data_IF_897141091560
#
_entry.id   IF_897141091560
#
_cell.length_a   1.000
_cell.length_b   1.000
_cell.length_c   1.000
_cell.angle_alpha   90.00
_cell.angle_beta   90.00
_cell.angle_gamma   90.00
#
_symmetry.space_group_name_H-M   'P 1'
#
loop_
_entity.id
_entity.type
_entity.pdbx_description
1 polymer ?
#
# COMPACT_ATOMS: atom_id res chain seq x y z
N UNK A 1 34.85 58.95 18.38
CA UNK A 1 34.69 57.74 19.06
C UNK A 1 34.19 56.59 18.87
N UNK A 2 34.92 55.46 18.61
CA UNK A 2 34.85 54.49 18.31
C UNK A 2 33.98 52.98 19.34
N UNK A 3 32.80 52.95 19.39
CA UNK A 3 32.34 52.42 20.39
C UNK A 3 32.70 50.98 20.40
N UNK A 4 34.23 50.84 21.35
CA UNK A 4 34.40 49.08 21.19
C UNK A 4 33.57 48.37 21.50
N UNK A 5 33.05 47.33 20.30
CA UNK A 5 32.28 46.03 20.80
C UNK A 5 32.72 45.63 22.24
N UNK A 6 31.87 44.75 22.93
CA UNK A 6 31.98 44.07 24.09
C UNK A 6 32.75 42.78 22.87
N UNK A 7 33.57 41.92 23.51
CA UNK A 7 33.47 40.42 23.09
C UNK A 7 31.93 39.81 23.43
N UNK A 8 32.05 38.80 22.55
CA UNK A 8 30.77 37.62 22.16
C UNK A 8 30.50 37.59 23.54
N UNK A 9 29.54 37.92 24.65
CA UNK A 9 29.80 37.05 25.88
C UNK A 9 28.85 35.30 25.51
N UNK A 10 29.88 34.12 25.45
CA UNK A 10 29.48 32.95 25.60
C UNK A 10 29.12 32.64 26.81
N UNK A 11 27.50 32.12 26.81
CA UNK A 11 26.55 32.22 27.53
C UNK A 11 27.14 30.50 28.22
N UNK A 12 27.16 30.22 29.67
CA UNK A 12 27.14 29.29 30.34
C UNK A 12 25.78 28.60 30.35
N UNK A 13 26.20 27.25 30.87
CA UNK A 13 25.35 26.20 30.60
C UNK A 13 23.72 26.76 31.63
N UNK A 14 23.91 27.69 32.35
CA UNK A 14 22.84 28.45 33.69
C UNK A 14 22.31 29.76 32.74
N UNK A 15 23.27 30.47 31.76
CA UNK A 15 22.35 31.31 31.01
C UNK A 15 21.59 30.98 29.87
N UNK A 16 22.03 29.73 29.19
CA UNK A 16 21.33 28.79 28.13
C UNK A 16 19.86 28.33 29.13
N UNK A 17 20.33 28.04 30.33
CA UNK A 17 18.77 27.40 30.59
C UNK A 17 17.75 28.52 31.08
N UNK A 18 18.22 29.50 31.57
CA UNK A 18 17.41 31.22 31.86
C UNK A 18 17.18 31.22 30.74
N UNK A 19 16.94 31.13 29.76
CA UNK A 19 16.65 31.78 28.35
C UNK A 19 15.78 31.22 27.62
N UNK A 20 16.49 29.27 27.98
CA UNK A 20 15.12 28.47 27.67
C UNK A 20 13.79 28.11 28.50
N UNK A 21 14.16 28.47 29.95
CA UNK A 21 12.98 27.92 30.34
C UNK A 21 11.46 28.64 30.88
N UNK A 22 11.37 29.52 29.78
CA UNK A 22 10.06 30.45 29.93
C UNK A 22 9.62 30.66 28.28
N UNK A 23 10.29 29.27 27.46
CA UNK A 23 9.90 29.05 26.09
C UNK A 23 8.36 28.07 26.28
N UNK A 24 7.47 28.52 25.63
CA UNK A 24 6.28 27.98 25.19
C UNK A 24 6.55 26.18 24.88
N UNK A 25 6.49 25.43 26.20
CA UNK A 25 6.77 23.82 25.85
C UNK A 25 6.21 23.35 24.68
N UNK A 26 6.40 23.73 23.70
CA UNK A 26 6.29 22.80 22.70
C UNK A 26 6.35 21.32 22.39
N UNK A 27 5.96 20.35 22.67
CA UNK A 27 5.42 19.47 23.45
C UNK A 27 6.60 18.68 21.74
N UNK A 28 7.91 18.52 21.73
CA UNK A 28 8.84 17.63 21.24
C UNK A 28 8.42 15.79 21.19
N UNK A 29 6.34 15.79 21.11
CA UNK A 29 5.80 14.65 20.83
C UNK A 29 6.10 14.27 19.37
N UNK A 30 5.63 15.11 18.56
CA UNK A 30 5.41 14.62 17.35
C UNK A 30 6.27 14.02 16.02
N UNK A 31 7.49 14.58 16.34
CA UNK A 31 9.03 14.39 15.94
C UNK A 31 9.36 13.02 16.45
N UNK A 32 9.33 12.70 17.85
CA UNK A 32 9.63 11.73 18.57
C UNK A 32 9.43 10.06 18.14
N UNK A 33 8.42 10.09 17.58
CA UNK A 33 7.61 8.74 17.72
C UNK A 33 7.95 8.46 16.19
N UNK A 34 7.96 9.16 15.00
CA UNK A 34 8.51 8.64 13.66
C UNK A 34 9.73 8.40 13.27
N UNK A 35 10.73 9.41 14.32
CA UNK A 35 11.90 9.06 13.81
C UNK A 35 12.66 7.75 14.95
N UNK A 36 11.80 7.80 15.84
CA UNK A 36 11.87 6.67 16.71
C UNK A 36 11.47 5.24 16.11
N UNK A 37 10.72 5.34 15.49
CA UNK A 37 9.86 4.02 14.57
C UNK A 37 10.95 3.70 13.20
N UNK A 38 11.39 4.58 12.95
CA UNK A 38 12.43 4.69 11.71
C UNK A 38 13.70 4.23 12.32
N UNK A 39 14.40 4.39 13.44
CA UNK A 39 15.74 4.05 13.70
C UNK A 39 15.25 2.64 14.28
N UNK A 40 14.28 2.78 14.87
CA UNK A 40 14.14 1.16 15.24
C UNK A 40 14.30 -0.02 14.44
N UNK A 41 13.28 0.29 13.25
CA UNK A 41 13.20 -0.12 12.29
C UNK A 41 14.63 -0.73 11.36
N UNK A 42 15.26 0.43 11.30
CA UNK A 42 16.57 0.67 10.14
C UNK A 42 17.54 -0.55 11.37
N UNK A 43 17.35 -0.28 12.29
CA UNK A 43 18.89 -1.12 13.43
C UNK A 43 17.87 -2.78 13.27
N UNK A 44 16.48 -2.96 13.71
CA UNK A 44 16.05 -4.46 13.49
C UNK A 44 16.45 -4.61 11.88
N UNK A 45 16.19 -4.59 11.47
CA UNK A 45 16.26 -4.87 9.55
C UNK A 45 17.33 -5.00 9.61
N UNK A 46 18.59 -4.10 9.31
CA UNK A 46 19.60 -4.00 9.14
C UNK A 46 20.48 -5.06 9.99
N UNK A 47 19.86 -5.07 11.42
CA UNK A 47 21.05 -6.59 11.86
C UNK A 47 20.61 -7.86 11.50
N UNK A 48 18.58 -7.94 10.93
CA UNK A 48 18.42 -9.30 10.57
C UNK A 48 19.01 -9.49 9.28
N UNK A 49 19.66 -8.53 8.56
CA UNK A 49 19.34 -8.61 7.20
C UNK A 49 21.37 -8.92 7.24
N UNK A 50 21.94 -8.66 7.72
CA UNK A 50 23.44 -8.79 8.23
C UNK A 50 23.84 -7.48 7.38
N UNK A 51 23.26 -6.52 7.18
CA UNK A 51 24.29 -5.34 6.02
C UNK A 51 25.08 -4.80 6.63
N UNK A 52 26.07 -5.37 5.80
CA UNK A 52 27.71 -4.55 6.58
C UNK A 52 27.85 -3.40 6.32
N UNK A 53 27.36 -2.60 6.37
CA UNK A 53 27.05 -0.75 6.32
C UNK A 53 26.58 -0.67 7.35
N UNK A 54 25.32 -1.39 7.88
CA UNK A 54 24.30 -0.79 8.77
C UNK A 54 24.07 -1.72 9.78
N UNK A 55 24.31 -2.73 10.30
CA UNK A 55 24.42 -4.08 11.19
C UNK A 55 24.67 -3.33 12.35
N UNK A 56 23.74 -3.53 13.74
CA UNK A 56 24.34 -3.62 15.00
C UNK A 56 25.47 -4.70 15.49
N UNK A 57 25.56 -5.45 14.78
CA UNK A 57 26.34 -6.57 15.14
C UNK A 57 27.63 -6.37 14.38
N UNK A 58 28.14 -5.62 14.56
CA UNK A 58 29.88 -5.59 14.04
C UNK A 58 31.03 -5.90 14.99
N UNK A 59 32.17 -6.11 14.55
CA UNK A 59 33.26 -6.66 14.92
C UNK A 59 33.51 -6.23 16.17
N UNK A 60 33.55 -4.91 16.31
CA UNK A 60 33.74 -4.07 17.36
C UNK A 60 32.91 -4.58 18.06
N UNK A 61 31.78 -4.46 18.20
CA UNK A 61 30.88 -4.83 19.38
C UNK A 61 31.09 -6.15 19.78
N UNK A 62 31.86 -7.53 18.92
CA UNK A 62 31.88 -8.78 18.70
C UNK A 62 32.76 -8.74 19.81
N UNK A 63 33.90 -7.87 20.08
CA UNK A 63 35.44 -7.61 20.65
C UNK A 63 35.07 -7.19 22.37
N UNK A 64 33.92 -6.27 22.48
CA UNK A 64 33.33 -5.72 23.63
C UNK A 64 32.89 -6.65 24.76
N UNK A 65 32.55 -7.45 23.74
CA UNK A 65 30.80 -8.91 24.01
C UNK A 65 31.80 -9.13 25.52
N UNK A 66 32.67 -9.78 25.45
CA UNK A 66 32.75 -10.78 27.18
C UNK A 66 33.43 -10.11 28.16
N UNK A 67 33.87 -8.07 27.88
CA UNK A 67 34.10 -7.15 28.78
C UNK A 67 32.91 -6.49 29.21
N UNK A 68 31.56 -6.87 28.57
CA UNK A 68 30.32 -6.32 28.94
C UNK A 68 29.17 -7.13 29.10
N UNK A 69 28.91 -8.24 28.56
CA UNK A 69 27.72 -8.80 28.45
C UNK A 69 28.27 -10.75 28.30
N UNK A 70 27.50 -11.78 28.98
CA UNK A 70 27.05 -13.05 29.12
C UNK A 70 26.71 -13.59 27.64
N UNK A 71 27.05 -13.25 26.10
CA UNK A 71 26.93 -14.10 25.12
C UNK A 71 27.79 -14.55 24.39
N UNK A 72 28.41 -15.52 25.05
CA UNK A 72 29.19 -16.62 24.72
C UNK A 72 28.86 -17.13 23.03
N UNK A 73 28.01 -17.00 23.00
CA UNK A 73 27.48 -17.46 21.38
C UNK A 73 28.00 -16.64 20.37
N UNK A 74 28.16 -15.40 20.69
CA UNK A 74 28.13 -14.57 19.64
C UNK A 74 30.04 -13.75 19.52
N UNK A 75 30.62 -14.20 21.09
CA UNK A 75 32.24 -14.25 20.99
C UNK A 75 32.61 -14.53 19.30
N UNK A 76 33.77 -13.62 19.61
CA UNK A 76 35.22 -13.84 18.60
C UNK A 76 35.35 -15.51 18.86
N UNK A 77 35.67 -15.92 17.64
CA UNK A 77 36.57 -17.73 17.42
C UNK A 77 37.93 -17.12 17.24
N UNK A 78 39.23 -17.77 17.58
CA UNK A 78 40.37 -17.74 16.94
C UNK A 78 39.83 -19.27 15.93
N UNK A 79 40.35 -18.58 14.86
CA UNK A 79 40.79 -19.84 13.95
C UNK A 79 42.28 -20.38 14.27
N UNK A 80 42.23 -21.83 13.65
CA UNK A 80 43.64 -22.80 13.62
C UNK A 80 44.24 -21.68 12.99
N UNK A 81 44.46 -20.58 12.36
CA UNK A 81 45.37 -19.94 11.94
C UNK A 81 45.61 -19.08 12.32
N UNK A 82 45.10 -18.68 13.84
CA UNK A 82 45.69 -17.49 14.65
C UNK A 82 44.96 -16.28 14.36
N UNK A 83 43.56 -16.09 13.35
CA UNK A 83 42.85 -15.49 12.64
C UNK A 83 41.66 -15.48 13.77
N UNK A 84 41.01 -14.30 14.09
CA UNK A 84 39.91 -14.09 14.43
C UNK A 84 38.88 -13.98 13.81
N UNK A 85 37.42 -14.72 13.98
CA UNK A 85 36.69 -14.79 13.26
C UNK A 85 34.94 -14.20 14.02
N UNK A 86 34.30 -13.94 13.52
CA UNK A 86 32.78 -13.34 13.72
C UNK A 86 32.00 -14.68 13.66
N UNK A 87 31.38 -15.44 14.51
CA UNK A 87 30.65 -16.83 14.40
C UNK A 87 28.92 -16.47 13.57
N UNK A 88 28.69 -16.74 12.92
CA UNK A 88 27.02 -16.29 12.75
C UNK A 88 26.10 -16.66 13.83
N UNK A 89 25.70 -15.39 13.67
CA UNK A 89 24.69 -15.23 14.83
C UNK A 89 23.38 -15.71 14.53
N UNK A 90 22.02 -16.25 15.36
CA UNK A 90 21.61 -17.43 15.15
C UNK A 90 19.85 -16.03 14.74
N UNK A 91 19.87 -14.62 14.52
CA UNK A 91 19.39 -14.18 14.15
C UNK A 91 19.57 -12.70 13.35
N UNK A 92 20.62 -13.65 12.32
CA UNK A 92 21.09 -13.05 11.08
C UNK A 92 20.76 -13.85 10.40
N UNK A 93 20.59 -13.10 8.65
CA UNK A 93 20.51 -14.07 7.78
C UNK A 93 21.35 -14.22 7.01
N UNK A 94 21.73 -15.65 6.47
CA UNK A 94 22.60 -15.64 5.23
C UNK A 94 22.70 -14.41 4.06
N UNK A 95 23.64 -14.11 3.50
CA UNK A 95 23.89 -13.53 1.63
C UNK A 95 22.75 -13.96 1.15
N UNK A 96 22.77 -15.23 0.94
CA UNK A 96 21.13 -16.00 0.15
C UNK A 96 20.02 -15.81 0.36
N UNK A 97 19.83 -15.93 1.77
CA UNK A 97 18.34 -15.73 2.64
C UNK A 97 18.02 -14.11 2.51
N UNK A 98 18.89 -13.37 2.65
CA UNK A 98 18.78 -12.26 2.57
C UNK A 98 18.43 -11.35 1.24
N UNK A 99 18.87 -11.82 0.29
CA UNK A 99 18.66 -11.73 -1.48
C UNK A 99 17.07 -12.51 -1.51
N UNK A 100 16.69 -13.63 -0.60
CA UNK A 100 15.11 -14.23 -0.93
C UNK A 100 14.27 -12.98 -0.35
N UNK A 101 14.51 -12.31 0.69
CA UNK A 101 13.87 -11.47 1.74
C UNK A 101 13.90 -10.15 0.69
N UNK A 102 14.95 -9.49 -0.18
CA UNK A 102 14.95 -8.58 -0.82
C UNK A 102 14.40 -8.93 -2.04
N UNK A 103 13.94 -10.04 -2.75
CA UNK A 103 13.60 -10.49 -4.12
C UNK A 103 11.63 -10.25 -3.30
N UNK A 104 11.31 -11.49 -2.34
CA UNK A 104 10.05 -10.72 -2.09
C UNK A 104 9.67 -9.51 -2.19
N UNK A 105 10.71 -8.41 -1.34
CA UNK A 105 10.13 -7.14 -1.25
C UNK A 105 9.72 -6.88 -2.79
N UNK A 106 10.88 -6.91 -3.21
CA UNK A 106 10.98 -6.48 -4.90
C UNK A 106 9.83 -6.99 -5.98
N UNK A 107 8.61 -7.90 -5.82
CA UNK A 107 8.11 -8.55 -5.97
C UNK A 107 6.71 -8.45 -5.47
N UNK A 108 6.34 -7.49 -4.53
CA UNK A 108 5.44 -7.58 -3.40
C UNK A 108 4.97 -6.08 -4.32
N UNK A 109 3.24 -6.83 -4.21
CA UNK A 109 2.72 -5.08 -4.60
C UNK A 109 2.06 -4.95 -3.20
N UNK A 110 1.67 -3.38 -2.61
CA UNK A 110 1.02 -2.83 -1.99
C UNK A 110 -0.62 -2.37 -2.05
N UNK A 111 -1.09 -1.90 -1.74
CA UNK A 111 -2.54 -1.85 -2.27
C UNK A 111 -2.57 0.22 -2.69
N UNK A 112 -3.34 0.48 -3.82
CA UNK A 112 -2.93 1.76 -4.00
C UNK A 112 -2.58 3.09 -3.16
N UNK A 113 -2.24 3.44 -2.67
CA UNK A 113 -1.92 5.26 -1.54
C UNK A 113 -1.29 4.05 -0.38
N UNK A 114 -1.09 3.03 -0.25
CA UNK A 114 -1.13 2.49 1.31
C UNK A 114 0.66 2.59 1.17
N UNK A 115 1.85 2.11 0.54
CA UNK A 115 3.11 2.38 0.72
C UNK A 115 4.12 2.76 -0.31
N UNK A 116 5.05 3.42 -0.45
CA UNK A 116 5.55 3.85 -2.04
C UNK A 116 5.92 2.41 -2.60
N UNK A 117 6.28 2.71 -3.70
CA UNK A 117 6.64 1.54 -4.70
C UNK A 117 8.43 1.16 -3.88
N UNK A 118 8.26 0.11 -2.74
CA UNK A 118 9.03 -0.74 -1.98
C UNK A 118 9.99 -1.34 -3.32
N UNK A 119 9.56 -1.90 -4.01
CA UNK A 119 10.94 -2.60 -5.26
C UNK A 119 11.87 -1.49 -5.28
N UNK A 120 11.62 -0.25 -5.66
CA UNK A 120 12.66 0.49 -6.15
C UNK A 120 14.02 0.41 -4.82
N UNK A 121 13.48 0.17 -3.36
CA UNK A 121 14.44 0.20 -2.10
C UNK A 121 15.21 -1.19 -2.39
N UNK A 122 14.37 -2.62 -2.82
CA UNK A 122 15.02 -3.69 -2.95
C UNK A 122 16.62 -4.08 -3.77
N UNK A 123 17.64 -3.74 -3.33
CA UNK A 123 18.70 -4.33 -3.81
C UNK A 123 19.17 -5.86 -3.66
N UNK A 124 18.44 -6.33 -4.80
CA UNK A 124 18.84 -7.87 -4.61
C UNK A 124 19.74 -9.17 -4.61
N UNK A 125 20.75 -8.36 -5.59
CA UNK A 125 22.22 -8.17 -5.96
C UNK A 125 22.98 -8.12 -4.88
N UNK A 126 22.78 -7.29 -3.93
CA UNK A 126 23.50 -7.40 -2.55
C UNK A 126 23.01 -7.67 -1.50
N UNK A 127 21.78 -8.06 -1.41
CA UNK A 127 20.82 -8.43 -0.48
C UNK A 127 20.48 -7.29 0.36
N UNK A 128 20.30 -6.26 0.16
CA UNK A 128 19.58 -5.54 0.99
C UNK A 128 18.88 -4.44 0.43
N UNK A 129 17.88 -3.40 1.68
CA UNK A 129 16.85 -2.45 1.17
C UNK A 129 17.88 -0.96 1.18
N UNK A 130 17.41 -0.08 0.34
CA UNK A 130 18.50 1.39 0.06
C UNK A 130 17.20 2.21 -0.14
N UNK A 131 16.92 3.37 0.56
CA UNK A 131 16.59 4.97 0.39
C UNK A 131 14.89 4.50 0.87
N UNK A 132 14.38 3.20 1.76
CA UNK A 132 13.55 3.50 2.52
C UNK A 132 12.93 4.66 3.34
N UNK A 133 11.99 5.42 2.86
CA UNK A 133 11.38 6.33 4.30
C UNK A 133 10.93 5.98 4.82
N UNK A 134 10.79 6.85 5.54
CA UNK A 134 10.03 6.31 7.22
C UNK A 134 8.54 5.91 7.21
N UNK A 135 8.27 6.94 6.65
CA UNK A 135 6.87 6.00 6.09
C UNK A 135 6.67 4.22 5.62
N UNK A 136 7.69 4.21 4.61
CA UNK A 136 7.97 2.59 4.30
C UNK A 136 8.09 2.14 5.11
N UNK A 137 9.35 2.55 6.55
CA UNK A 137 9.77 1.57 7.53
C UNK A 137 8.07 1.54 8.38
N UNK A 138 7.89 2.46 8.50
CA UNK A 138 6.31 2.62 9.38
C UNK A 138 5.28 1.27 8.50
N UNK A 139 5.18 1.25 7.60
CA UNK A 139 4.23 -0.16 6.85
C UNK A 139 5.26 -1.05 7.45
N UNK A 140 6.32 -1.28 7.39
CA UNK A 140 7.30 -3.00 7.12
C UNK A 140 7.12 -3.03 8.44
N UNK A 141 7.26 -2.18 9.66
CA UNK A 141 7.44 -2.74 10.88
C UNK A 141 5.84 -2.73 11.35
N UNK A 142 4.90 -2.56 10.98
CA UNK A 142 3.53 -2.75 11.20
C UNK A 142 2.71 -4.00 10.31
N UNK A 143 3.31 -4.42 9.35
CA UNK A 143 2.29 -5.13 8.44
C UNK A 143 3.61 -6.10 7.81
N UNK A 144 4.69 -5.87 7.74
CA UNK A 144 5.30 -7.14 7.38
C UNK A 144 7.00 -7.79 7.85
N UNK A 145 6.95 -6.73 8.85
CA UNK A 145 8.48 -7.90 9.84
C UNK A 145 8.13 -9.37 10.03
N UNK A 146 6.99 -9.54 10.51
CA UNK A 146 6.73 -10.80 11.17
C UNK A 146 6.34 -11.79 10.11
N UNK A 147 6.26 -11.36 8.98
CA UNK A 147 5.56 -12.43 7.31
C UNK A 147 7.55 -12.39 7.20
N UNK A 148 8.15 -11.87 6.74
CA UNK A 148 9.40 -11.31 6.02
C UNK A 148 10.71 -12.21 6.63
N UNK A 149 10.70 -12.49 8.43
CA UNK A 149 11.43 -12.72 9.05
C UNK A 149 10.89 -14.45 9.66
N UNK A 150 9.77 -15.01 9.16
CA UNK A 150 8.76 -16.12 9.48
C UNK A 150 9.65 -17.01 9.88
N UNK A 151 11.14 -17.25 9.08
CA UNK A 151 11.70 -18.47 8.80
C UNK A 151 12.87 -18.53 10.32
N UNK A 152 12.41 -17.48 10.90
CA UNK A 152 13.66 -17.60 12.21
C UNK A 152 13.12 -18.05 13.44
N UNK A 153 14.03 -18.95 14.30
CA UNK A 153 13.43 -19.72 15.60
C UNK A 153 12.30 -19.62 16.17
N UNK A 154 11.57 -19.53 16.81
CA UNK A 154 10.24 -18.88 17.76
C UNK A 154 11.22 -18.05 18.41
N UNK A 155 12.33 -18.10 19.65
CA UNK A 155 13.13 -17.06 20.17
C UNK A 155 13.42 -15.99 19.63
N UNK A 156 13.54 -16.03 18.25
CA UNK A 156 13.46 -14.70 17.10
C UNK A 156 12.37 -13.99 16.24
N UNK A 157 11.22 -14.65 16.63
CA UNK A 157 10.02 -14.49 15.73
C UNK A 157 9.13 -14.07 16.36
N UNK A 158 9.42 -14.64 17.77
CA UNK A 158 8.11 -14.32 18.72
C UNK A 158 8.54 -12.83 19.16
N UNK A 159 9.45 -12.31 19.77
CA UNK A 159 10.02 -11.10 20.53
C UNK A 159 9.85 -9.89 18.89
N UNK A 160 9.99 -10.55 17.76
CA UNK A 160 9.91 -9.59 16.55
C UNK A 160 8.32 -9.50 16.29
N UNK A 161 7.34 -10.34 16.37
CA UNK A 161 6.35 -10.40 16.69
C UNK A 161 5.59 -9.33 17.64
N UNK A 162 5.71 -9.72 18.66
CA UNK A 162 5.23 -8.63 19.95
C UNK A 162 5.99 -7.17 19.18
N UNK A 163 6.89 -6.61 18.76
CA UNK A 163 7.22 -5.44 18.81
C UNK A 163 6.20 -4.82 17.43
N UNK A 164 6.49 -5.94 16.13
CA UNK A 164 5.06 -5.52 15.42
C UNK A 164 3.88 -5.08 15.82
N UNK A 165 3.46 -6.07 16.55
CA UNK A 165 2.49 -5.85 17.34
C UNK A 165 1.70 -4.41 18.33
N UNK A 166 3.41 -4.04 19.20
CA UNK A 166 2.96 -2.97 20.05
C UNK A 166 2.91 -1.95 18.78
N UNK A 167 3.42 -1.62 17.67
CA UNK A 167 3.64 -0.37 16.63
C UNK A 167 2.44 -0.31 16.18
N UNK A 168 1.99 -1.61 15.78
CA UNK A 168 0.51 -1.78 14.79
C UNK A 168 -0.72 -1.39 15.95
N UNK A 169 -0.55 -1.71 17.05
CA UNK A 169 -1.68 -1.49 18.26
C UNK A 169 -1.46 0.33 18.29
N UNK A 170 -0.21 0.57 18.75
CA UNK A 170 0.20 2.31 19.80
C UNK A 170 -0.45 3.43 18.10
N UNK A 171 -0.66 2.58 17.33
CA UNK A 171 -0.65 3.33 15.94
C UNK A 171 -1.88 3.19 15.44
N UNK A 172 -2.88 2.42 15.87
CA UNK A 172 -4.33 2.57 15.34
C UNK A 172 -5.03 4.24 15.32
N UNK A 173 -5.95 3.64 14.27
CA UNK A 173 -6.41 5.10 14.13
C UNK A 173 -8.05 5.61 15.48
N UNK A 174 -7.93 4.30 16.13
CA UNK A 174 -8.73 4.46 17.49
C UNK A 174 -8.04 3.76 18.41
N UNK A 175 -7.47 4.71 19.39
CA UNK A 175 -7.34 4.00 20.50
C UNK A 175 -8.15 3.49 22.07
N UNK A 176 -7.92 2.44 22.64
CA UNK A 176 -8.57 2.46 23.91
C UNK A 176 -7.28 2.92 25.21
N UNK A 177 -7.72 3.57 26.31
CA UNK A 177 -7.26 3.48 27.51
C UNK A 177 -6.69 2.30 28.15
N UNK A 178 -7.41 1.67 28.30
CA UNK A 178 -7.15 -0.30 28.35
C UNK A 178 -5.79 -0.95 27.91
N UNK A 179 -6.34 -0.63 26.27
CA UNK A 179 -4.84 -1.37 25.76
C UNK A 179 -3.92 -0.40 25.54
N UNK A 180 -3.93 1.26 26.08
CA UNK A 180 -2.65 1.59 26.48
C UNK A 180 -1.81 1.54 27.09
N UNK A 181 -2.39 1.68 28.65
CA UNK A 181 -2.28 0.78 29.99
C UNK A 181 -1.44 -0.61 29.81
N UNK A 182 -2.07 -1.22 29.21
CA UNK A 182 -1.27 -3.19 28.56
C UNK A 182 0.19 -2.28 27.49
N UNK A 183 -0.10 -1.86 26.68
CA UNK A 183 0.90 -1.33 26.05
C UNK A 183 2.32 -1.19 26.92
N UNK A 184 1.83 0.02 27.69
CA UNK A 184 3.02 0.72 28.70
C UNK A 184 3.52 -0.63 29.74
N UNK A 185 2.83 -1.02 30.38
CA UNK A 185 3.32 -2.62 30.44
C UNK A 185 4.58 -3.42 30.15
N UNK A 186 3.71 -3.72 29.06
CA UNK A 186 4.45 -4.53 27.74
C UNK A 186 5.85 -4.57 27.64
N UNK A 187 5.27 -2.76 27.10
CA UNK A 187 7.06 -2.75 26.24
C UNK A 187 8.35 -2.88 26.96
N UNK A 188 7.87 -2.29 28.11
CA UNK A 188 9.55 -3.61 28.84
C UNK A 188 10.07 -4.85 28.86
N UNK A 189 9.10 -5.22 28.45
CA UNK A 189 9.20 -6.42 28.36
C UNK A 189 9.82 -7.10 27.18
N UNK A 190 9.17 -6.81 25.82
CA UNK A 190 9.36 -6.78 24.59
C UNK A 190 10.98 -6.16 24.43
N UNK A 191 11.45 -4.91 24.87
CA UNK A 191 12.51 -4.47 24.76
C UNK A 191 13.72 -5.67 25.55
N UNK A 192 13.63 -6.35 26.86
CA UNK A 192 14.12 -7.23 27.57
C UNK A 192 14.48 -8.30 26.67
N UNK A 193 13.06 -8.73 25.75
CA UNK A 193 13.08 -9.92 25.21
C UNK A 193 14.23 -9.71 24.32
N UNK A 194 14.24 -8.49 23.35
CA UNK A 194 15.29 -8.15 22.37
C UNK A 194 16.58 -8.24 22.64
N UNK A 195 16.60 -7.56 24.05
CA UNK A 195 18.43 -7.79 24.73
C UNK A 195 18.86 -8.76 25.15
N UNK A 196 18.03 -10.07 24.96
CA UNK A 196 18.04 -11.53 24.70
C UNK A 196 18.34 -12.12 23.73
N UNK A 197 18.45 -11.40 22.33
CA UNK A 197 18.92 -11.78 21.19
C UNK A 197 20.27 -10.62 20.43
N UNK A 198 19.91 -9.41 20.96
CA UNK A 198 20.99 -8.53 20.01
C UNK A 198 21.84 -7.88 20.99
N UNK A 199 23.05 -7.64 20.40
CA UNK A 199 23.82 -7.47 21.37
C UNK A 199 23.82 -5.67 21.58
N UNK A 200 24.54 -5.74 23.18
CA UNK A 200 23.94 -4.39 23.61
C UNK A 200 24.40 -3.18 22.84
N UNK A 201 25.22 -2.90 21.81
CA UNK A 201 25.05 -2.15 20.78
C UNK A 201 23.77 -1.74 19.94
N UNK A 202 22.94 -2.21 19.86
CA UNK A 202 21.68 -2.56 19.02
C UNK A 202 20.71 -1.74 20.15
N UNK A 203 21.24 -1.12 21.50
CA UNK A 203 20.39 -0.72 22.49
C UNK A 203 20.84 0.71 22.80
N UNK A 204 20.50 1.73 21.52
CA UNK A 204 21.12 2.86 22.16
C UNK A 204 19.58 3.83 22.35
N UNK A 205 19.98 4.88 23.22
CA UNK A 205 18.61 5.34 23.45
C UNK A 205 17.48 5.57 22.25
N UNK A 206 17.54 5.68 21.63
CA UNK A 206 16.55 5.48 20.71
C UNK A 206 15.55 3.88 20.81
N UNK A 207 15.84 3.13 21.21
CA UNK A 207 15.28 1.79 21.33
C UNK A 207 14.70 1.68 22.44
N UNK A 208 15.00 2.71 23.75
CA UNK A 208 14.70 2.84 25.03
C UNK A 208 13.54 3.77 25.38
N UNK A 209 13.66 4.44 24.21
CA UNK A 209 12.44 5.50 24.06
C UNK A 209 11.02 4.94 23.67
N UNK A 210 10.90 3.65 23.43
CA UNK A 210 10.14 2.93 22.75
C UNK A 210 9.19 2.99 24.16
N UNK A 211 9.42 2.83 25.70
CA UNK A 211 8.73 2.42 26.91
C UNK A 211 8.03 3.99 27.29
N UNK A 212 7.95 5.45 26.46
CA UNK A 212 7.51 6.40 26.45
C UNK A 212 6.11 6.56 25.56
N UNK A 213 6.33 6.15 24.85
CA UNK A 213 5.17 6.24 23.55
C UNK A 213 3.93 5.51 23.78
N UNK A 214 3.44 5.19 24.58
CA UNK A 214 2.39 4.28 25.14
C UNK A 214 1.49 5.65 25.97
N UNK A 215 2.35 6.17 27.26
CA UNK A 215 2.06 7.40 28.05
C UNK A 215 2.19 8.69 26.81
N UNK A 216 2.67 8.74 26.59
CA UNK A 216 2.87 9.87 24.98
C UNK A 216 1.43 9.71 24.04
N UNK A 217 0.91 8.43 23.89
CA UNK A 217 -0.30 8.63 23.31
C UNK A 217 -1.88 8.27 24.06
N UNK A 218 -1.54 8.22 25.27
CA UNK A 218 -2.34 8.33 26.55
C UNK A 218 -2.55 9.77 26.39
N UNK A 219 -1.35 11.06 26.42
CA UNK A 219 -1.91 12.22 27.04
C UNK A 219 -1.95 13.08 25.74
N UNK A 220 -1.88 12.12 24.31
CA UNK A 220 -1.85 12.97 23.27
C UNK A 220 -2.61 12.23 22.05
N UNK A 221 -3.46 11.76 22.39
CA UNK A 221 -4.22 10.90 21.62
C UNK A 221 -3.63 10.35 20.58
N UNK A 222 -4.57 9.68 19.41
CA UNK A 222 -4.29 9.23 18.59
C UNK A 222 -3.04 9.32 17.58
N UNK A 223 -1.68 8.88 17.53
CA UNK A 223 -0.51 9.26 16.93
C UNK A 223 -0.82 9.64 15.23
N UNK A 224 -1.63 9.64 14.81
CA UNK A 224 -2.16 9.74 13.90
C UNK A 224 -2.16 11.15 12.65
N UNK A 225 -2.84 12.33 14.62
CA UNK A 225 -2.78 13.45 14.08
C UNK A 225 -1.39 14.15 14.47
N UNK A 226 -0.75 13.52 15.35
CA UNK A 226 0.79 13.71 15.81
C UNK A 226 2.04 13.58 14.91
N UNK A 227 1.50 12.90 13.60
CA UNK A 227 2.62 12.47 12.38
C UNK A 227 3.21 13.71 11.87
N UNK A 228 4.36 14.09 11.83
CA UNK A 228 5.08 14.58 10.79
C UNK A 228 4.58 14.33 8.86
N UNK A 229 4.22 12.79 8.68
CA UNK A 229 4.14 12.70 7.62
C UNK A 229 3.21 13.43 6.75
N UNK A 230 2.03 14.46 7.00
CA UNK A 230 1.11 14.86 6.18
C UNK A 230 1.80 16.31 6.37
N UNK A 231 2.37 16.82 7.14
CA UNK A 231 3.21 18.06 6.76
C UNK A 231 3.99 17.94 5.93
N UNK A 232 5.04 16.71 6.01
CA UNK A 232 6.42 16.34 4.86
C UNK A 232 5.74 16.43 3.64
N UNK A 233 4.76 15.56 3.55
CA UNK A 233 4.12 15.88 2.29
C UNK A 233 3.16 17.12 1.70
N UNK A 234 2.78 17.58 2.32
CA UNK A 234 2.77 19.37 1.77
C UNK A 234 3.40 20.24 1.97
N UNK A 235 4.66 20.11 2.23
CA UNK A 235 6.11 20.78 2.22
C UNK A 235 6.39 20.06 0.81
N UNK A 236 6.37 18.96 0.90
CA UNK A 236 7.01 18.71 -0.63
C UNK A 236 6.26 19.08 -2.07
N UNK A 237 4.82 19.54 -1.37
CA UNK A 237 4.23 19.87 -2.89
C UNK A 237 4.40 21.33 -3.23
N UNK A 238 4.52 22.05 -1.74
CA UNK A 238 4.91 23.26 -2.06
C UNK A 238 6.25 23.75 -2.25
N UNK A 239 6.85 22.93 -2.42
CA UNK A 239 8.42 22.97 -2.83
C UNK A 239 8.30 22.47 -4.38
N UNK A 240 7.47 21.90 -4.80
CA UNK A 240 6.97 21.85 -5.92
C UNK A 240 6.09 22.99 -7.05
N UNK A 241 5.89 23.19 -6.53
CA UNK A 241 5.01 24.79 -6.95
C UNK A 241 5.91 25.95 -6.99
N UNK A 242 6.93 26.06 -6.55
CA UNK A 242 7.96 26.96 -6.88
C UNK A 242 8.76 27.37 -8.01
N UNK A 243 8.15 27.64 -9.14
CA UNK A 243 8.78 27.99 -10.18
C UNK A 243 9.79 29.25 -10.23
N UNK A 244 9.45 30.07 -9.10
CA UNK A 244 10.49 31.57 -9.18
C UNK A 244 10.81 31.62 -7.53
N UNK A 245 12.19 31.23 -7.32
CA UNK A 245 13.15 31.30 -6.25
C UNK A 245 13.44 32.67 -5.59
N UNK A 246 13.15 33.60 -6.27
CA UNK A 246 13.02 34.81 -5.93
C UNK A 246 12.03 35.00 -5.33
N UNK A 247 10.86 34.84 -5.73
CA UNK A 247 9.80 34.95 -4.80
C UNK A 247 8.61 33.38 -4.65
N UNK A 248 8.78 33.20 -3.71
CA UNK A 248 8.90 31.61 -3.36
C UNK A 248 7.41 31.58 -2.67
N UNK A 249 6.89 32.71 -2.04
CA UNK A 249 5.69 32.63 -1.56
C UNK A 249 4.65 33.35 -2.33
N UNK A 250 4.53 33.85 -3.37
CA UNK A 250 3.94 34.31 -4.46
C UNK A 250 4.03 32.99 -5.39
N UNK A 251 5.23 32.50 -5.50
CA UNK A 251 4.91 31.06 -6.68
C UNK A 251 4.11 30.11 -6.13
N UNK A 252 4.02 29.55 -4.68
CA UNK A 252 2.94 28.65 -3.83
C UNK A 252 1.74 29.60 -3.78
N UNK A 253 1.56 30.70 -3.45
CA UNK A 253 0.34 31.10 -3.62
C UNK A 253 -0.52 31.29 -4.90
N UNK A 254 -0.06 31.90 -6.27
CA UNK A 254 -0.13 31.81 -7.43
C UNK A 254 -0.98 29.87 -7.90
N UNK A 255 0.55 29.30 -7.93
CA UNK A 255 0.06 27.64 -7.82
C UNK A 255 -1.19 27.11 -6.75
N UNK A 256 -1.08 27.41 -5.57
CA UNK A 256 -2.56 27.24 -5.18
C UNK A 256 -3.03 27.62 -5.62
N UNK A 257 -3.67 28.95 -5.72
CA UNK A 257 -5.01 29.62 -6.25
C UNK A 257 -5.22 29.22 -7.83
N UNK A 258 -4.45 28.45 -8.50
CA UNK A 258 -4.17 28.08 -9.64
C UNK A 258 -5.13 26.31 -9.53
N UNK A 259 -5.01 25.49 -8.76
CA UNK A 259 -5.31 24.59 -8.44
C UNK A 259 -6.41 24.72 -8.15
N UNK A 260 -7.05 25.24 -6.70
CA UNK A 260 -8.07 25.73 -6.57
C UNK A 260 -9.38 26.26 -7.40
N UNK A 261 -8.85 27.03 -8.27
CA UNK A 261 -9.51 27.85 -8.92
C UNK A 261 -10.19 26.38 -9.96
N UNK A 262 -8.85 25.54 -10.64
CA UNK A 262 -9.34 24.75 -11.45
C UNK A 262 -10.21 23.64 -10.70
N UNK A 263 -9.88 23.17 -9.02
CA UNK A 263 -11.05 22.02 -8.94
C UNK A 263 -12.36 22.90 -8.88
N UNK A 264 -12.42 24.23 -8.41
CA UNK A 264 -13.90 24.77 -8.44
C UNK A 264 -14.59 24.90 -9.83
N UNK A 265 -13.63 25.30 -10.96
CA UNK A 265 -14.05 24.71 -12.59
C UNK A 265 -14.74 23.37 -12.99
N UNK A 266 -13.92 22.31 -11.98
CA UNK A 266 -14.38 21.07 -12.31
C UNK A 266 -15.23 20.88 -11.52
N UNK A 267 -16.11 21.48 -10.97
CA UNK A 267 -17.38 21.03 -10.45
C UNK A 267 -18.24 21.87 -10.98
N UNK A 268 -18.41 22.78 -11.80
CA UNK A 268 -18.91 24.01 -12.73
C UNK A 268 -19.26 23.06 -13.99
N UNK A 269 -17.71 22.15 -14.64
CA UNK A 269 -18.07 21.71 -16.08
C UNK A 269 -17.30 20.69 -15.84
N UNK A 270 -18.81 19.41 -15.74
CA UNK A 270 -18.42 17.97 -14.93
C UNK A 270 -17.72 17.54 -16.23
N UNK A 271 -18.06 17.86 -17.35
CA UNK A 271 -17.61 17.19 -18.53
C UNK A 271 -15.96 17.50 -19.23
N UNK A 272 -15.35 18.32 -18.57
CA UNK A 272 -13.98 18.55 -18.63
C UNK A 272 -13.10 17.94 -17.34
N UNK A 273 -12.57 17.00 -16.82
CA UNK A 273 -12.09 16.83 -16.18
C UNK A 273 -10.46 17.28 -15.77
N UNK A 274 -10.67 18.80 -15.43
CA UNK A 274 -9.71 19.57 -15.34
C UNK A 274 -8.67 19.46 -14.75
N UNK A 275 -8.90 18.56 -13.25
CA UNK A 275 -8.08 18.15 -12.40
C UNK A 275 -6.87 16.91 -12.70
N UNK A 276 -5.50 17.30 -12.26
CA UNK A 276 -4.70 15.94 -12.17
C UNK A 276 -5.37 14.79 -11.83
N UNK A 277 -5.41 13.51 -12.30
CA UNK A 277 -5.79 12.42 -11.84
C UNK A 277 -5.91 12.09 -10.40
N UNK A 278 -4.55 12.89 -10.22
CA UNK A 278 -4.05 11.94 -8.60
C UNK A 278 -4.74 12.81 -7.15
N UNK A 279 -5.84 13.48 -7.39
CA UNK A 279 -6.28 14.29 -6.33
C UNK A 279 -7.58 13.42 -6.28
N UNK A 280 -8.24 13.03 -7.07
CA UNK A 280 -9.60 11.97 -7.05
C UNK A 280 -9.14 10.36 -6.54
N UNK A 281 -8.19 10.17 -6.05
CA UNK A 281 -7.90 8.90 -5.83
C UNK A 281 -8.40 7.97 -4.88
N UNK A 282 -8.84 8.98 -4.00
CA UNK A 282 -9.26 7.98 -2.41
C UNK A 282 -10.56 8.06 -2.38
N UNK A 283 -11.62 9.00 -3.07
CA UNK A 283 -12.98 8.71 -3.48
C UNK A 283 -13.83 7.98 -4.33
N UNK A 284 -13.98 6.74 -3.80
CA UNK A 284 -14.53 6.04 -5.08
C UNK A 284 -16.25 6.65 -5.09
N UNK A 285 -16.60 7.43 -4.85
CA UNK A 285 -18.07 8.38 -5.30
C UNK A 285 -17.48 9.52 -5.72
N UNK A 286 -17.18 10.25 -6.42
CA UNK A 286 -16.61 11.71 -6.93
C UNK A 286 -17.18 11.59 -8.24
N UNK A 287 -17.12 10.62 -9.25
CA UNK A 287 -17.22 10.49 -10.70
C UNK A 287 -18.72 10.87 -11.07
N UNK A 288 -19.57 10.07 -10.35
CA UNK A 288 -20.84 9.90 -11.13
C UNK A 288 -22.11 10.21 -9.97
N UNK A 289 -22.22 10.87 -8.66
CA UNK A 289 -22.84 11.01 -7.92
C UNK A 289 -24.21 11.66 -8.67
N UNK A 290 -24.16 12.02 -10.03
CA UNK A 290 -25.11 13.11 -11.03
C UNK A 290 -25.45 12.38 -12.32
N UNK A 291 -24.88 11.45 -12.60
CA UNK A 291 -25.57 11.10 -14.58
C UNK A 291 -25.65 9.57 -13.49
N UNK A 292 -27.36 10.34 -13.68
CA UNK A 292 -28.43 8.71 -13.51
C UNK A 292 -28.28 8.03 -15.11
N UNK A 293 -27.17 6.41 -14.98
CA UNK A 293 -26.99 5.35 -15.72
C UNK A 293 -28.15 5.77 -16.71
N UNK A 294 -28.24 5.58 -18.00
CA UNK A 294 -29.55 5.66 -18.84
C UNK A 294 -29.99 3.94 -18.91
N UNK A 295 -29.27 3.28 -18.29
CA UNK A 295 -29.42 1.48 -18.68
C UNK A 295 -28.85 1.33 -17.32
N UNK A 296 -29.50 0.38 -16.73
CA UNK A 296 -29.39 -0.20 -15.22
C UNK A 296 -28.09 -1.07 -15.01
N UNK A 297 -27.15 -1.50 -16.10
CA UNK A 297 -26.09 -2.50 -16.36
C UNK A 297 -24.70 -1.49 -16.40
N UNK A 298 -25.27 -0.18 -16.35
CA UNK A 298 -24.13 0.96 -16.46
C UNK A 298 -23.73 1.69 -15.10
N UNK A 299 -24.67 1.06 -14.27
CA UNK A 299 -24.25 1.92 -12.78
C UNK A 299 -23.48 1.61 -12.19
N UNK A 300 -22.55 0.11 -12.21
CA UNK A 300 -21.09 0.30 -11.73
C UNK A 300 -19.91 0.15 -12.74
N UNK A 301 -19.81 1.64 -12.98
CA UNK A 301 -18.69 1.69 -14.01
C UNK A 301 -17.36 2.01 -13.03
N UNK A 302 -16.53 0.91 -13.78
CA UNK A 302 -15.19 1.14 -13.15
C UNK A 302 -13.89 2.64 -14.12
N UNK A 303 -12.93 2.47 -14.03
CA UNK A 303 -12.27 2.64 -14.35
C UNK A 303 -10.94 2.64 -15.10
N UNK A 304 -10.79 2.65 -16.31
CA UNK A 304 -9.70 2.35 -17.37
C UNK A 304 -7.89 3.17 -16.48
N UNK A 305 -7.21 1.84 -17.24
CA UNK A 305 -5.76 2.68 -16.59
C UNK A 305 -4.80 2.40 -17.94
N UNK A 306 -3.70 3.56 -17.91
CA UNK A 306 -3.23 2.93 -19.30
C UNK A 306 -2.94 3.13 -20.33
N UNK A 307 -2.48 2.96 -22.02
CA UNK A 307 -2.50 3.01 -22.96
C UNK A 307 -3.67 2.48 -23.68
N UNK A 308 -4.58 3.45 -24.42
CA UNK A 308 -5.99 2.82 -24.73
C UNK A 308 -5.63 2.21 -26.08
N UNK A 309 -6.34 0.87 -26.41
CA UNK A 309 -5.97 0.18 -27.39
C UNK A 309 -7.37 0.01 -28.64
N UNK A 310 -7.36 0.01 -29.55
CA UNK A 310 -8.18 -0.49 -30.70
C UNK A 310 -8.26 -1.67 -30.20
N UNK A 311 -9.35 -2.64 -30.28
CA UNK A 311 -9.43 -3.73 -29.97
C UNK A 311 -10.74 -4.36 -30.59
N UNK A 312 -10.88 -5.24 -32.00
CA UNK A 312 -11.82 -5.35 -32.65
C UNK A 312 -12.84 -6.85 -32.28
N UNK A 313 -13.71 -7.25 -31.05
CA UNK A 313 -14.11 -7.73 -31.12
C UNK A 313 -14.58 -9.30 -31.25
N UNK A 314 -14.45 -10.03 -31.09
CA UNK A 314 -14.25 -11.98 -31.98
C UNK A 314 -16.06 -12.07 -31.67
N UNK A 315 -16.38 -13.06 -32.78
CA UNK A 315 -18.28 -12.95 -33.05
C UNK A 315 -18.70 -13.79 -31.44
N UNK A 316 -17.71 -14.15 -30.61
CA UNK A 316 -17.89 -15.26 -30.06
C UNK A 316 -17.94 -14.39 -28.30
N UNK A 317 -17.19 -13.75 -28.27
CA UNK A 317 -17.05 -12.86 -27.53
C UNK A 317 -18.46 -11.73 -27.45
N UNK A 318 -18.49 -11.22 -28.78
CA UNK A 318 -19.55 -10.78 -29.48
C UNK A 318 -20.91 -10.76 -28.80
N UNK A 319 -21.38 -11.78 -29.16
CA UNK A 319 -22.44 -12.95 -28.52
C UNK A 319 -22.82 -13.14 -27.22
N UNK A 320 -21.59 -13.22 -26.88
CA UNK A 320 -21.62 -13.56 -24.78
C UNK A 320 -21.81 -12.55 -24.57
N UNK A 321 -21.45 -11.15 -24.70
CA UNK A 321 -21.25 -9.65 -24.38
C UNK A 321 -22.56 -9.40 -24.37
N UNK A 322 -23.36 -9.63 -25.77
CA UNK A 322 -24.43 -8.98 -25.75
C UNK A 322 -25.66 -9.87 -25.23
N UNK A 323 -25.51 -11.14 -24.89
CA UNK A 323 -26.38 -11.62 -24.18
C UNK A 323 -26.75 -11.35 -22.54
N UNK A 324 -25.25 -11.13 -22.11
CA UNK A 324 -24.71 -10.07 -21.24
C UNK A 324 -25.67 -9.54 -20.73
N UNK A 325 -25.55 -8.57 -21.31
CA UNK A 325 -25.90 -7.10 -21.52
C UNK A 325 -27.71 -7.43 -21.79
N UNK A 326 -28.05 -8.39 -22.66
CA UNK A 326 -29.75 -8.61 -22.46
C UNK A 326 -31.05 -9.10 -21.15
N UNK A 327 -29.72 -9.88 -20.16
CA UNK A 327 -30.13 -10.72 -19.45
C UNK A 327 -30.16 -9.98 -17.89
N UNK A 328 -28.98 -8.87 -18.00
CA UNK A 328 -28.54 -8.05 -16.31
C UNK A 328 -29.42 -6.60 -16.62
N UNK A 329 -30.42 -6.38 -17.61
CA UNK A 329 -30.12 -5.11 -17.71
C UNK A 329 -32.05 -4.56 -17.32
N UNK A 330 -32.21 -4.06 -16.31
CA UNK A 330 -33.10 -4.43 -15.72
C UNK A 330 -34.35 -4.17 -16.63
N UNK A 331 -34.00 -2.67 -17.64
CA UNK A 331 -34.84 -2.30 -18.59
C UNK A 331 -35.59 -3.55 -19.39
N UNK A 332 -34.55 -4.81 -19.62
CA UNK A 332 -35.05 -5.74 -20.68
C UNK A 332 -35.41 -6.78 -20.13
N UNK A 333 -35.65 -7.28 -18.60
CA UNK A 333 -36.29 -7.72 -18.04
C UNK A 333 -37.94 -8.24 -18.49
N UNK A 334 -38.51 -7.42 -18.44
CA UNK A 334 -39.96 -7.21 -18.95
C UNK A 334 -40.39 -8.08 -20.65
N UNK A 335 -39.45 -7.81 -20.78
CA UNK A 335 -39.33 -8.13 -22.71
C UNK A 335 -38.86 -9.52 -22.17
N UNK A 336 -37.81 -10.20 -21.53
CA UNK A 336 -37.09 -11.39 -21.12
C UNK A 336 -38.89 -12.30 -20.17
N UNK A 337 -39.17 -11.81 -19.65
CA UNK A 337 -40.78 -12.31 -19.17
C UNK A 337 -41.70 -12.40 -20.26
N UNK A 338 -41.80 -11.53 -21.35
CA UNK A 338 -42.60 -11.71 -22.30
C UNK A 338 -42.55 -12.56 -23.19
N UNK A 339 -41.36 -12.87 -23.99
CA UNK A 339 -40.73 -13.94 -24.19
C UNK A 339 -40.98 -15.59 -23.50
N UNK A 340 -40.65 -15.46 -22.44
CA UNK A 340 -40.67 -16.88 -22.12
C UNK A 340 -42.27 -17.27 -21.50
N UNK A 341 -43.33 -16.24 -21.68
CA UNK A 341 -44.75 -16.25 -21.87
C UNK A 341 -45.23 -16.83 -23.49
N UNK A 342 -44.70 -15.87 -24.37
CA UNK A 342 -45.02 -16.30 -25.22
C UNK A 342 -44.60 -17.89 -26.11
N UNK A 343 -43.50 -18.12 -25.00
CA UNK A 343 -43.13 -19.48 -25.68
C UNK A 343 -43.04 -20.94 -24.91
N UNK A 344 -44.25 -20.37 -23.95
CA UNK A 344 -44.64 -21.25 -22.89
C UNK A 344 -43.64 -22.45 -22.64
N UNK A 345 -42.01 -21.40 -22.05
CA UNK A 345 -40.96 -22.44 -21.61
C UNK A 345 -41.11 -22.48 -19.66
N UNK A 346 -40.92 -23.75 -19.77
CA UNK A 346 -40.76 -23.70 -18.24
C UNK A 346 -39.15 -23.35 -17.51
N UNK A 347 -38.83 -22.92 -16.06
CA UNK A 347 -37.39 -22.77 -16.00
C UNK A 347 -36.27 -23.38 -15.93
N UNK A 348 -36.64 -24.68 -16.27
CA UNK A 348 -35.78 -25.81 -16.46
C UNK A 348 -34.91 -25.55 -17.89
N UNK A 349 -36.00 -25.47 -18.53
CA UNK A 349 -35.30 -25.35 -20.50
C UNK A 349 -34.67 -24.28 -20.82
N UNK A 350 -35.63 -22.99 -19.61
CA UNK A 350 -35.21 -21.49 -20.39
C UNK A 350 -33.95 -21.10 -20.90
N UNK A 351 -32.60 -21.64 -20.31
CA UNK A 351 -31.60 -20.79 -20.76
C UNK A 351 -31.20 -21.33 -21.83
N UNK A 352 -31.54 -22.38 -22.63
CA UNK A 352 -30.64 -22.81 -23.77
C UNK A 352 -31.53 -21.95 -25.09
N UNK A 353 -33.18 -21.52 -25.09
CA UNK A 353 -33.87 -21.19 -25.65
C UNK A 353 -33.63 -19.53 -25.67
N UNK A 354 -33.22 -19.19 -24.63
CA UNK A 354 -33.08 -17.29 -24.20
C UNK A 354 -31.61 -17.61 -25.04
N UNK A 355 -30.91 -18.50 -24.55
CA UNK A 355 -29.38 -17.74 -25.72
C UNK A 355 -29.61 -18.21 -26.63
N UNK A 356 -30.10 -19.24 -27.82
CA UNK A 356 -30.67 -19.21 -29.11
C UNK A 356 -31.49 -18.06 -29.72
N UNK A 357 -32.34 -18.03 -28.90
CA UNK A 357 -33.47 -17.37 -29.47
C UNK A 357 -33.86 -15.93 -29.29
N UNK A 358 -33.71 -15.34 -27.95
CA UNK A 358 -34.63 -14.17 -27.49
C UNK A 358 -33.20 -13.19 -28.20
N UNK A 359 -32.19 -12.89 -28.71
CA UNK A 359 -31.69 -11.66 -29.29
C UNK A 359 -32.21 -11.30 -30.30
N UNK A 360 -32.75 -12.11 -31.82
CA UNK A 360 -33.48 -12.14 -32.59
C UNK A 360 -35.06 -12.02 -32.59
N UNK A 361 -35.65 -12.89 -31.66
CA UNK A 361 -36.92 -12.13 -31.06
C UNK A 361 -37.01 -10.95 -30.33
N UNK A 362 -35.90 -10.16 -29.73
CA UNK A 362 -36.13 -8.96 -29.10
C UNK A 362 -36.10 -7.74 -30.27
N UNK A 363 -35.19 -8.14 -31.15
CA UNK A 363 -34.85 -7.62 -32.11
C UNK A 363 -36.15 -7.25 -33.16
N UNK A 364 -36.93 -8.72 -33.61
CA UNK A 364 -38.10 -8.20 -34.37
C UNK A 364 -39.19 -7.62 -33.33
N UNK A 365 -39.45 -7.77 -31.59
CA UNK A 365 -40.63 -7.52 -31.47
C UNK A 365 -40.11 -5.89 -31.02
N UNK A 366 -39.04 -5.29 -30.75
CA UNK A 366 -39.26 -3.97 -30.70
C UNK A 366 -39.09 -3.06 -32.28
N UNK A 367 -38.54 -3.93 -33.15
CA UNK A 367 -39.07 -3.48 -34.61
C UNK A 367 -40.61 -3.41 -35.14
N UNK A 368 -41.27 -4.24 -34.60
CA UNK A 368 -42.58 -4.24 -35.06
C UNK A 368 -43.40 -3.00 -34.37
N UNK A 369 -44.17 -2.51 -34.84
CA UNK A 369 -45.12 -1.14 -34.78
C UNK A 369 -45.81 -1.30 -34.49
N UNK A 370 -46.75 -2.74 -34.39
CA UNK A 370 -47.95 -3.11 -33.14
C UNK A 370 -47.82 -3.05 -31.98
N UNK A 371 -46.45 -3.38 -31.55
CA UNK A 371 -45.81 -3.63 -30.15
C UNK A 371 -45.83 -2.28 -28.90
N UNK A 372 -46.05 -1.31 -29.61
CA UNK A 372 -46.03 -0.03 -28.88
C UNK A 372 -44.66 0.98 -29.15
N UNK A 373 -44.31 1.69 -28.55
CA UNK A 373 -42.62 2.47 -28.84
C UNK A 373 -41.76 1.95 -27.47
N UNK A 374 -41.14 1.07 -27.67
CA UNK A 374 -39.98 0.73 -26.72
C UNK A 374 -38.79 1.87 -26.80
N UNK A 375 -38.49 1.53 -25.28
CA UNK A 375 -37.65 3.05 -25.20
C UNK A 375 -35.98 3.24 -26.11
N UNK A 376 -36.07 3.96 -26.78
CA UNK A 376 -34.71 4.21 -27.72
C UNK A 376 -34.04 3.43 -27.31
N UNK A 377 -33.33 2.81 -25.63
CA UNK A 377 -32.29 2.29 -24.99
C UNK A 377 -32.54 0.52 -25.17
N UNK A 378 -33.46 0.26 -25.40
CA UNK A 378 -33.82 -0.90 -25.50
C UNK A 378 -33.73 -1.70 -27.11
N UNK A 379 -34.37 -0.18 -27.91
CA UNK A 379 -33.99 -0.43 -29.29
C UNK A 379 -32.51 -0.63 -29.37
N UNK A 380 -31.61 0.37 -29.01
CA UNK A 380 -30.01 0.06 -29.31
C UNK A 380 -29.75 -1.15 -28.40
N UNK A 381 -29.91 -1.75 -27.47
CA UNK A 381 -29.54 -2.95 -26.60
C UNK A 381 -30.02 -4.37 -28.00
N UNK A 382 -30.75 -4.45 -28.65
CA UNK A 382 -31.34 -5.36 -29.60
C UNK A 382 -30.56 -5.23 -30.80
N UNK A 383 -30.29 -4.13 -31.02
CA UNK A 383 -29.27 -4.19 -32.25
C UNK A 383 -27.33 -4.94 -31.90
N UNK A 384 -27.25 -4.98 -30.30
CA UNK A 384 -26.05 -5.27 -30.27
C UNK A 384 -25.16 -4.19 -30.15
N UNK A 385 -23.76 -4.92 -29.21
CA UNK A 385 -22.74 -4.12 -29.19
C UNK A 385 -22.05 -3.84 -30.64
N UNK A 386 -21.43 -2.29 -30.28
CA UNK A 386 -20.55 -2.13 -31.43
C UNK A 386 -19.07 -2.79 -31.42
N UNK A 387 -18.59 -3.96 -32.39
CA UNK A 387 -17.85 -4.76 -32.70
C UNK A 387 -16.30 -3.87 -32.37
N UNK A 388 -16.47 -2.77 -32.58
CA UNK A 388 -14.70 -1.90 -32.17
C UNK A 388 -15.05 -1.40 -30.79
N UNK A 389 -14.34 -2.28 -29.94
CA UNK A 389 -14.23 -1.96 -28.59
C UNK A 389 -12.67 -0.77 -28.15
N UNK A 390 -12.95 -0.35 -26.99
CA UNK A 390 -11.48 0.03 -26.76
C UNK A 390 -10.87 -0.46 -25.50
N UNK A 391 -9.76 -1.05 -25.43
CA UNK A 391 -9.42 -2.44 -24.64
C UNK A 391 -7.70 -1.59 -23.57
N UNK A 392 -8.31 -1.75 -22.84
CA UNK A 392 -7.22 -1.15 -21.50
C UNK A 392 -6.43 -2.48 -20.90
N UNK A 393 -5.27 -2.29 -20.60
CA UNK A 393 -4.27 -3.76 -19.30
C UNK A 393 -4.95 -3.36 -18.24
N UNK A 394 -5.10 -2.19 -17.64
CA UNK A 394 -5.64 -2.19 -16.27
C UNK A 394 -7.20 -1.43 -16.21
N UNK A 395 -8.08 -1.96 -15.38
CA UNK A 395 -9.55 -1.70 -15.25
C UNK A 395 -9.89 -1.97 -13.36
N UNK A 396 -9.76 -0.35 -12.92
CA UNK A 396 -10.41 -0.74 -11.41
C UNK A 396 -11.83 -0.79 -11.51
N UNK A 397 -12.63 -1.37 -10.60
CA UNK A 397 -13.48 -1.47 -10.70
C UNK A 397 -14.36 -2.51 -9.10
N UNK A 398 -14.84 -1.98 -8.35
CA UNK A 398 -15.37 -2.33 -6.88
C UNK A 398 -13.98 -1.93 -6.12
N UNK A 399 -13.13 -1.34 -5.95
CA UNK A 399 -12.10 -1.52 -5.29
C UNK A 399 -11.06 -2.46 -5.44
N UNK A 400 -11.19 -2.95 -6.76
CA UNK A 400 -10.47 -4.20 -7.31
C UNK A 400 -9.59 -3.52 -8.43
N UNK A 401 -8.24 -3.64 -8.91
CA UNK A 401 -7.38 -3.59 -9.84
C UNK A 401 -7.05 -4.83 -10.52
N UNK A 402 -7.99 -4.83 -11.38
CA UNK A 402 -7.99 -5.89 -12.31
C UNK A 402 -6.88 -5.36 -13.72
N UNK A 403 -5.92 -6.50 -13.94
CA UNK A 403 -4.29 -6.13 -15.07
C UNK A 403 -4.57 -6.93 -15.95
N UNK A 404 -5.07 -6.84 -17.15
CA UNK A 404 -4.83 -8.23 -18.52
C UNK A 404 -3.92 -7.97 -18.74
N UNK A 405 -2.85 -9.28 -18.42
CA UNK A 405 -1.80 -9.34 -19.25
C UNK A 405 -1.43 -10.68 -20.21
N UNK A 406 -0.92 -10.16 -21.80
CA UNK A 406 -1.27 -11.37 -22.75
C UNK A 406 0.17 -12.38 -22.32
N UNK A 407 -0.24 -13.98 -21.99
CA UNK A 407 1.05 -14.88 -21.80
C UNK A 407 0.96 -16.05 -22.39
N UNK A 408 1.95 -16.38 -23.08
CA UNK A 408 2.02 -16.82 -24.02
C UNK A 408 2.52 -19.16 -23.34
N UNK A 409 2.36 -18.76 -21.90
CA UNK A 409 2.16 -20.22 -21.12
C UNK A 409 1.27 -19.98 -20.57
N UNK A 410 0.06 -19.38 -20.25
CA UNK A 410 -1.14 -19.34 -19.25
C UNK A 410 -2.29 -19.66 -20.40
N UNK A 411 -2.59 -20.88 -19.92
CA UNK A 411 -3.97 -21.91 -20.81
C UNK A 411 -5.47 -22.04 -19.84
N UNK A 412 -5.84 -21.25 -19.33
CA UNK A 412 -6.95 -21.27 -17.97
C UNK A 412 -7.88 -22.85 -18.46
N UNK A 413 -7.69 -23.94 -19.71
CA UNK A 413 -8.58 -24.85 -19.82
C UNK A 413 -8.18 -26.13 -18.92
N UNK A 414 -9.41 -26.37 -17.83
CA UNK A 414 -9.29 -27.44 -17.09
C UNK A 414 -7.66 -28.24 -16.36
N UNK A 415 -7.19 -27.60 -14.83
CA UNK A 415 -6.52 -28.33 -14.54
C UNK A 415 -5.13 -28.61 -14.61
N UNK A 416 -4.55 -28.13 -15.81
CA UNK A 416 -3.59 -28.39 -15.96
C UNK A 416 -2.31 -27.05 -15.53
N UNK A 417 -2.68 -25.86 -15.40
CA UNK A 417 -2.18 -25.05 -14.95
C UNK A 417 -2.42 -24.31 -13.71
N UNK A 418 -3.39 -24.50 -12.78
CA UNK A 418 -3.44 -23.78 -11.89
C UNK A 418 -3.67 -24.88 -10.26
N UNK A 419 -3.34 -24.66 -9.63
CA UNK A 419 -3.81 -24.92 -8.02
C UNK A 419 -5.04 -24.25 -7.49
N UNK A 420 -5.55 -24.76 -6.98
CA UNK A 420 -6.96 -23.57 -6.05
C UNK A 420 -7.10 -24.36 -4.27
N UNK A 421 -6.29 -23.36 -4.08
CA UNK A 421 -6.99 -23.27 -2.17
C UNK A 421 -8.08 -23.08 -1.45
N UNK A 422 -8.75 -24.31 -1.92
CA UNK A 422 -10.46 -23.80 -1.44
C UNK A 422 -10.52 -22.93 -0.42
N UNK A 423 -9.72 -23.42 0.29
CA UNK A 423 -9.81 -22.28 1.93
C UNK A 423 -9.38 -21.46 1.78
N UNK A 424 -8.91 -20.09 1.02
CA UNK A 424 -8.28 -19.14 0.94
C UNK A 424 -8.71 -18.73 -0.54
N UNK A 425 -9.08 -19.27 -1.05
CA UNK A 425 -9.60 -18.74 -2.56
C UNK A 425 -8.30 -18.63 -3.57
N UNK A 426 -7.12 -18.78 -3.19
CA UNK A 426 -5.76 -18.31 -3.67
C UNK A 426 -5.80 -19.26 -5.04
N UNK A 427 -5.38 -18.87 -6.19
CA UNK A 427 -4.84 -19.38 -7.02
C UNK A 427 -3.00 -19.88 -7.18
N UNK A 428 -3.01 -20.36 -7.19
CA UNK A 428 -1.29 -20.99 -7.61
C UNK A 428 -1.17 -21.60 -8.55
N UNK A 429 -0.15 -20.60 -9.02
CA UNK A 429 0.28 -21.25 -10.59
C UNK A 429 1.13 -22.08 -10.68
N UNK A 430 1.38 -23.22 -11.20
CA UNK A 430 2.52 -24.13 -11.86
C UNK A 430 3.53 -23.27 -13.22
N UNK A 431 4.18 -22.77 -12.67
CA UNK A 431 5.71 -22.71 -13.47
C UNK A 431 5.89 -23.31 -14.33
N UNK A 432 6.23 -24.80 -14.63
CA UNK A 432 6.76 -26.01 -15.14
C UNK A 432 6.96 -26.14 -16.25
N UNK A 433 5.98 -25.61 -17.15
CA UNK A 433 5.85 -26.02 -18.29
C UNK A 433 5.99 -24.55 -19.07
N UNK A 434 6.74 -24.43 -20.35
CA UNK A 434 6.68 -23.38 -21.20
C UNK A 434 6.09 -24.46 -22.74
N UNK A 435 4.75 -23.93 -23.01
CA UNK A 435 4.50 -24.20 -24.23
C UNK A 435 5.05 -23.35 -25.50
N UNK A 436 5.58 -23.98 -26.28
CA UNK A 436 6.11 -23.64 -27.54
C UNK A 436 5.19 -23.08 -28.90
#
# INVERSE_FOLDING_TARGET
MIKKKRPPYMFIGHDIWEAVRDFPKFTVSDWATKFQEKNVFDNVFNTLMNDPANTMDNEKERLDLPLKCLHGDLEMRHLPNGKMAKPKAKFSLTSEEAKLVCRSIKELKMPDGYASNLSRCADVTKGRMKGMKSHDCHVFMKCLLPISFRSFPSEISKPLTELNRFFKHLCCNTLKLEDLVRLERNVPIIICKLERIFPPCFFNSMEHLLIHLPNEAILGGPVQYRWMYPFERLMGDYKRSVKNKARVEGSICTSYLHRETTYFCSHYFKTVSLLPSTSFINDPGSYHENVQPTLSIFSKCGRPSGKPRDYWVLDKEWESTHMHFLINCDEVKPYLELFMQYHRINEEDASGLIHEQFPSWLKEYVNDERNGTPSPYVKALALGPNPKATSWNIYFVNGNKIAIFYCAWFDPTNNSGTRVNEEYNIFDIKMNKRYC
#
